data_IF_406663989929
#
_entry.id   IF_406663989929
#
_cell.length_a   1.000
_cell.length_b   1.000
_cell.length_c   1.000
_cell.angle_alpha   90.00
_cell.angle_beta   90.00
_cell.angle_gamma   90.00
#
_symmetry.space_group_name_H-M   'P 1'
#
loop_
_entity.id
_entity.type
_entity.pdbx_description
1 polymer ?
#
# COMPACT_ATOMS: atom_id res chain seq x y z
N UNK A 1 -8.79 13.54 17.68
CA UNK A 1 -9.39 14.20 16.40
C UNK A 1 -9.41 12.94 15.11
N UNK A 2 -10.23 12.30 14.57
CA UNK A 2 -10.46 11.05 14.26
C UNK A 2 -9.97 11.68 12.37
N UNK A 3 -9.36 11.72 11.90
CA UNK A 3 -8.87 11.32 10.49
C UNK A 3 -9.84 10.61 9.86
N UNK A 4 -11.15 11.25 9.39
CA UNK A 4 -11.85 10.11 8.68
C UNK A 4 -11.57 9.61 7.52
N UNK A 5 -11.06 8.61 7.28
CA UNK A 5 -10.44 7.98 6.10
C UNK A 5 -11.31 8.07 4.87
N UNK A 6 -10.73 8.62 4.14
CA UNK A 6 -11.22 9.10 2.55
C UNK A 6 -11.63 7.69 2.23
N UNK A 7 -12.48 7.18 1.37
CA UNK A 7 -13.49 5.98 0.92
C UNK A 7 -13.01 6.48 -0.61
N UNK A 8 -12.50 6.01 -1.02
CA UNK A 8 -12.06 6.23 -2.85
C UNK A 8 -12.71 4.93 -3.50
N UNK A 9 -13.76 4.74 -4.86
CA UNK A 9 -13.85 3.51 -5.68
C UNK A 9 -13.16 3.97 -7.14
N UNK A 10 -12.41 3.64 -7.64
CA UNK A 10 -11.80 3.35 -8.81
C UNK A 10 -12.81 2.81 -9.98
N UNK A 11 -12.92 3.24 -11.28
CA UNK A 11 -13.58 2.41 -12.15
C UNK A 11 -12.34 2.11 -12.71
N UNK A 12 -11.94 1.11 -13.04
CA UNK A 12 -10.95 0.37 -13.82
C UNK A 12 -11.73 -0.05 -15.26
N UNK A 13 -10.72 0.43 -16.05
CA UNK A 13 -11.23 -0.05 -17.95
C UNK A 13 -10.98 -1.95 -18.23
N UNK A 14 -10.77 -1.96 -19.37
CA UNK A 14 -10.39 -3.23 -19.81
C UNK A 14 -9.13 -3.77 -20.00
N UNK A 15 -8.10 -2.68 -20.40
CA UNK A 15 -6.47 -2.66 -20.56
C UNK A 15 -6.31 -2.96 -18.92
N UNK A 16 -5.16 -4.09 -17.87
CA UNK A 16 -4.88 -4.57 -17.20
C UNK A 16 -3.24 -3.46 -16.87
N UNK A 17 -2.79 -3.09 -17.85
CA UNK A 17 -1.69 -2.32 -17.69
C UNK A 17 -1.81 -0.63 -17.77
N UNK A 18 -2.86 0.13 -18.69
CA UNK A 18 -3.95 1.31 -18.32
C UNK A 18 -4.52 1.19 -16.96
N UNK A 19 -4.61 0.08 -16.77
CA UNK A 19 -5.49 0.21 -14.94
C UNK A 19 -4.48 0.13 -14.11
N UNK A 20 -2.93 -0.46 -14.35
CA UNK A 20 -1.85 -0.60 -13.54
C UNK A 20 -1.17 0.92 -13.27
N UNK A 21 -1.09 1.44 -14.53
CA UNK A 21 -0.83 3.01 -14.54
C UNK A 21 -1.54 3.98 -13.52
N UNK A 22 -2.80 4.07 -13.46
CA UNK A 22 -4.16 4.57 -13.12
C UNK A 22 -3.97 4.16 -11.66
N UNK A 23 -3.62 3.51 -11.37
CA UNK A 23 -3.59 3.16 -9.81
C UNK A 23 -2.75 3.64 -9.25
N UNK A 24 -1.04 3.55 -9.60
CA UNK A 24 -0.24 4.09 -9.10
C UNK A 24 -0.20 5.59 -9.41
N UNK A 25 -0.78 6.16 -10.44
CA UNK A 25 -0.59 7.95 -10.77
C UNK A 25 -1.62 8.30 -9.62
N UNK A 26 -2.56 7.49 -8.77
CA UNK A 26 -3.44 7.68 -7.77
C UNK A 26 -2.91 8.15 -6.63
N UNK A 27 -2.19 6.63 -5.91
CA UNK A 27 -1.71 6.17 -4.97
C UNK A 27 -0.41 7.60 -5.05
N UNK A 28 0.38 7.85 -6.13
CA UNK A 28 1.59 8.93 -5.89
C UNK A 28 0.76 10.42 -5.70
N UNK A 29 -0.42 10.54 -6.31
CA UNK A 29 -0.50 11.62 -5.70
C UNK A 29 -1.84 12.11 -4.41
N UNK A 30 -1.84 10.56 -3.96
CA UNK A 30 -2.13 10.22 -2.43
C UNK A 30 -1.24 10.66 -1.60
N UNK A 31 -0.08 9.97 -1.68
CA UNK A 31 0.99 10.04 -1.27
C UNK A 31 1.42 11.67 -0.90
N UNK A 32 1.43 12.49 -1.67
CA UNK A 32 2.27 13.61 -2.02
C UNK A 32 1.31 14.66 -1.37
N UNK A 33 0.22 14.30 -1.54
CA UNK A 33 -1.05 15.45 -0.87
C UNK A 33 -0.63 14.74 0.78
N UNK A 34 -0.80 13.76 1.59
CA UNK A 34 -0.27 13.28 2.55
C UNK A 34 1.15 13.91 3.28
N UNK A 35 2.07 13.92 2.35
CA UNK A 35 2.79 14.71 2.73
C UNK A 35 3.73 15.82 2.68
N UNK A 36 2.09 16.71 2.13
CA UNK A 36 2.67 17.75 2.38
C UNK A 36 1.56 18.43 3.01
N UNK A 37 0.84 17.24 3.59
CA UNK A 37 -0.73 17.67 4.80
C UNK A 37 0.75 17.51 5.98
N UNK A 38 1.41 16.40 6.18
CA UNK A 38 2.27 16.02 6.94
C UNK A 38 3.28 16.97 7.56
N UNK A 39 3.85 17.74 6.10
CA UNK A 39 5.03 18.82 6.04
C UNK A 39 4.56 19.91 6.86
N UNK A 40 3.21 20.22 6.49
CA UNK A 40 2.30 21.71 7.25
C UNK A 40 2.03 21.44 8.63
N UNK A 41 1.78 20.01 9.25
CA UNK A 41 1.91 19.49 10.40
C UNK A 41 3.23 19.70 11.45
N UNK A 42 3.99 19.26 10.67
CA UNK A 42 5.66 19.23 11.60
C UNK A 42 6.39 19.98 11.00
N UNK A 43 6.53 21.03 10.31
CA UNK A 43 7.49 21.68 9.95
C UNK A 43 8.02 22.61 11.12
N UNK A 44 7.10 22.44 12.73
CA UNK A 44 7.90 23.37 13.55
C UNK A 44 8.57 22.28 14.57
N UNK A 45 8.41 20.97 14.18
CA UNK A 45 9.11 19.97 15.26
C UNK A 45 10.63 19.91 14.11
N UNK A 46 10.94 20.64 13.48
CA UNK A 46 12.81 20.30 12.56
C UNK A 46 12.40 19.39 11.50
N UNK A 47 13.29 19.09 10.67
CA UNK A 47 13.85 18.59 9.42
C UNK A 47 13.81 16.83 9.91
N UNK A 48 14.52 16.70 10.98
CA UNK A 48 14.54 15.32 11.24
C UNK A 48 13.02 14.58 11.67
N UNK A 49 11.60 15.36 12.01
CA UNK A 49 10.41 14.71 12.09
C UNK A 49 10.15 14.31 11.13
N UNK A 50 10.44 15.08 10.00
CA UNK A 50 9.72 14.98 8.76
C UNK A 50 9.88 13.16 7.89
N UNK A 51 11.68 13.51 8.32
CA UNK A 51 12.22 11.79 7.50
C UNK A 51 11.32 10.95 8.98
N UNK A 52 11.45 10.92 9.77
CA UNK A 52 10.81 9.44 10.60
C UNK A 52 8.89 9.44 9.88
N UNK A 53 8.09 10.28 9.71
CA UNK A 53 6.65 10.15 9.48
C UNK A 53 6.89 10.07 7.95
N UNK A 54 7.87 9.17 7.16
CA UNK A 54 7.19 9.55 5.50
C UNK A 54 6.28 8.60 4.93
N UNK A 55 5.28 8.89 4.53
CA UNK A 55 3.75 8.66 4.00
C UNK A 55 4.28 7.26 3.43
N UNK A 56 3.35 5.98 3.55
CA UNK A 56 3.67 4.84 2.08
C UNK A 56 2.38 4.33 1.86
N UNK A 57 2.33 3.37 1.20
CA UNK A 57 1.00 2.69 0.57
C UNK A 57 1.42 1.16 0.70
N UNK A 58 0.42 0.31 0.99
CA UNK A 58 0.12 -0.58 0.36
C UNK A 58 -0.53 -1.22 -0.06
N UNK A 59 -0.58 -2.08 -1.25
CA UNK A 59 -1.49 -2.32 -2.59
C UNK A 59 -1.15 -3.49 -2.61
N UNK A 60 -2.91 -4.38 -2.22
CA UNK A 60 -3.37 -5.91 -2.75
C UNK A 60 -3.75 -5.90 -3.78
N UNK A 61 -2.86 -6.85 -4.90
CA UNK A 61 -2.87 -7.54 -6.07
C UNK A 61 -3.04 -8.80 -5.98
N UNK A 62 -4.03 -9.32 -7.43
CA UNK A 62 -4.09 -10.77 -7.33
C UNK A 62 -2.84 -11.34 -8.42
N UNK A 63 -2.71 -10.45 -9.24
CA UNK A 63 -1.63 -10.19 -9.75
C UNK A 63 -0.85 -9.20 -10.17
N UNK A 64 0.64 -9.55 -9.55
CA UNK A 64 1.94 -8.30 -9.34
C UNK A 64 2.33 -7.82 -10.92
N UNK A 65 2.29 -8.68 -11.73
CA UNK A 65 2.97 -8.43 -13.51
C UNK A 65 2.72 -7.18 -13.79
N UNK A 66 1.77 -6.40 -13.82
CA UNK A 66 1.24 -5.24 -14.49
C UNK A 66 1.66 -4.43 -14.18
N UNK A 67 1.40 -4.37 -12.42
CA UNK A 67 2.17 -3.41 -11.62
C UNK A 67 3.36 -2.98 -11.28
N UNK A 68 4.39 -4.44 -11.02
CA UNK A 68 5.38 -4.25 -10.98
C UNK A 68 6.36 -4.02 -12.06
N UNK A 69 5.64 -4.19 -13.81
CA UNK A 69 6.25 -3.94 -14.41
C UNK A 69 5.73 -1.98 -14.82
N UNK A 70 4.65 -1.32 -14.37
CA UNK A 70 4.44 -0.06 -14.51
C UNK A 70 5.35 0.86 -13.77
N UNK A 71 5.46 -0.28 -12.57
CA UNK A 71 6.56 0.69 -11.55
C UNK A 71 7.76 0.67 -11.99
N UNK A 72 8.31 -0.43 -12.84
CA UNK A 72 9.99 -0.88 -12.88
C UNK A 72 9.97 0.62 -14.45
N UNK A 73 8.99 0.90 -15.16
CA UNK A 73 8.94 1.36 -16.25
C UNK A 73 8.96 2.73 -15.86
N UNK A 74 8.15 3.37 -14.87
CA UNK A 74 8.09 4.47 -14.61
C UNK A 74 9.52 4.96 -13.45
N UNK A 75 10.07 4.04 -12.56
CA UNK A 75 11.15 4.26 -11.82
C UNK A 75 12.53 4.88 -12.72
N UNK A 76 12.16 4.41 -14.02
CA UNK A 76 13.19 5.25 -15.39
C UNK A 76 13.17 6.70 -15.32
N UNK A 77 12.20 6.95 -14.67
CA UNK A 77 11.33 8.80 -14.57
C UNK A 77 11.79 8.90 -13.16
N UNK A 78 13.22 9.82 -13.06
CA UNK A 78 13.33 9.82 -11.97
C UNK A 78 12.59 11.08 -10.50
N UNK A 79 11.87 11.57 -11.06
CA UNK A 79 11.13 12.63 -10.35
C UNK A 79 9.91 11.45 -10.15
N UNK A 80 9.16 10.32 -9.94
CA UNK A 80 8.67 9.66 -8.99
C UNK A 80 9.51 8.58 -8.35
N UNK A 81 10.57 8.26 -8.46
CA UNK A 81 11.14 7.34 -7.84
C UNK A 81 10.92 7.46 -6.59
N UNK A 82 11.13 8.45 -6.20
CA UNK A 82 10.78 8.35 -4.15
C UNK A 82 9.80 8.02 -4.04
N UNK A 83 8.33 8.29 -4.67
CA UNK A 83 7.35 8.21 -4.42
C UNK A 83 6.29 6.28 -4.60
N UNK A 84 7.34 5.77 -5.98
CA UNK A 84 7.23 4.83 -5.86
C UNK A 84 8.12 3.31 -5.26
N UNK A 85 9.05 3.89 -4.48
CA UNK A 85 9.68 3.39 -3.13
C UNK A 85 9.49 3.42 -2.42
N UNK A 86 7.83 4.24 -2.42
CA UNK A 86 7.11 4.22 -0.58
C UNK A 86 5.84 3.49 -1.37
N UNK A 87 5.68 2.43 -2.27
CA UNK A 87 5.06 1.75 -2.63
C UNK A 87 4.84 0.25 -2.43
N UNK A 88 4.25 -0.54 -1.50
CA UNK A 88 4.87 -1.85 -1.17
C UNK A 88 3.71 -2.62 -1.95
N UNK A 89 3.93 -3.66 -2.89
CA UNK A 89 2.98 -4.19 -3.31
C UNK A 89 3.07 -5.67 -3.26
N UNK A 90 1.86 -6.05 -2.78
CA UNK A 90 1.31 -7.52 -2.31
C UNK A 90 0.38 -8.49 -3.07
N UNK A 91 1.16 -9.24 -3.32
CA UNK A 91 0.52 -10.69 -3.95
C UNK A 91 -0.48 -11.37 -3.30
N UNK A 92 -1.64 -11.39 -3.56
CA UNK A 92 -2.42 -12.15 -2.50
C UNK A 92 -3.73 -13.01 -3.33
N UNK A 93 -3.84 -14.10 -2.77
CA UNK A 93 -4.48 -14.94 -3.74
C UNK A 93 -5.73 -15.54 -2.96
N UNK A 94 -6.41 -14.51 -1.75
CA UNK A 94 -7.64 -14.71 -1.55
C UNK A 94 -8.09 -13.58 -0.57
N UNK A 95 -9.30 -13.45 -0.38
CA UNK A 95 -9.83 -12.07 0.30
C UNK A 95 -9.80 -12.86 2.06
N UNK A 96 -9.06 -14.10 2.21
CA UNK A 96 -8.98 -13.94 3.55
C UNK A 96 -7.43 -13.54 3.98
N UNK A 97 -6.08 -13.74 2.99
CA UNK A 97 -5.14 -13.49 3.06
C UNK A 97 -4.91 -11.51 2.94
N UNK A 98 -6.15 -11.16 2.67
CA UNK A 98 -6.30 -9.38 2.65
C UNK A 98 -6.96 -9.18 4.16
N UNK A 99 -7.18 -10.09 5.02
CA UNK A 99 -8.14 -10.02 6.30
C UNK A 99 -6.70 -9.89 7.20
N UNK A 100 -6.55 -11.22 7.01
CA UNK A 100 -5.31 -11.68 7.87
C UNK A 100 -4.15 -10.78 7.44
N UNK A 101 -3.79 -10.10 6.60
CA UNK A 101 -2.83 -8.83 6.65
C UNK A 101 -3.06 -7.79 7.62
N UNK A 102 -4.65 -7.37 7.08
CA UNK A 102 -4.98 -5.95 7.86
C UNK A 102 -5.01 -6.28 9.20
N UNK A 103 -5.36 -7.68 10.17
CA UNK A 103 -5.72 -7.88 11.58
C UNK A 103 -4.48 -7.49 11.83
N UNK A 104 -3.36 -8.13 11.41
CA UNK A 104 -2.33 -8.28 11.59
C UNK A 104 -1.03 -7.06 11.83
N UNK A 105 -1.85 -5.72 10.84
CA UNK A 105 -1.13 -4.42 11.33
C UNK A 105 -2.10 -3.71 12.40
N UNK A 106 -2.87 -4.47 12.77
CA UNK A 106 -2.72 -3.73 14.04
C UNK A 106 -2.97 -4.52 15.38
N UNK A 107 -1.91 -5.56 15.59
CA UNK A 107 -1.32 -6.74 16.44
C UNK A 107 -0.08 -6.42 16.62
N UNK A 108 -0.13 -5.84 17.83
CA UNK A 108 2.02 -5.37 17.97
C UNK A 108 2.10 -7.16 17.97
N UNK A 109 3.04 -7.30 17.14
CA UNK A 109 4.11 -8.37 17.40
C UNK A 109 4.50 -8.76 18.44
N UNK A 110 4.09 -9.98 19.03
CA UNK A 110 5.12 -10.48 20.20
C UNK A 110 6.07 -11.44 19.21
N UNK A 111 7.20 -11.19 20.02
CA UNK A 111 8.39 -11.46 19.18
C UNK A 111 8.46 -13.15 18.95
N UNK A 112 7.78 -13.80 18.27
CA UNK A 112 7.83 -15.16 18.21
C UNK A 112 6.79 -15.93 17.15
N UNK A 113 7.28 -15.35 16.07
CA UNK A 113 7.21 -15.82 14.51
C UNK A 113 8.37 -15.90 13.64
N UNK A 114 9.26 -16.96 14.74
CA UNK A 114 10.17 -17.87 13.72
C UNK A 114 10.06 -18.60 12.29
N UNK A 115 9.03 -17.83 11.15
CA UNK A 115 9.08 -18.76 9.89
C UNK A 115 9.83 -17.58 8.96
N UNK A 116 10.53 -18.52 8.23
CA UNK A 116 11.45 -17.88 7.17
C UNK A 116 10.79 -17.92 5.81
N UNK A 117 10.02 -17.29 5.51
CA UNK A 117 9.41 -16.42 4.36
C UNK A 117 8.81 -15.27 4.93
N UNK A 118 9.26 -14.46 3.74
CA UNK A 118 9.44 -12.77 4.00
C UNK A 118 8.20 -12.12 3.96
N UNK A 119 7.61 -12.26 4.99
CA UNK A 119 6.32 -11.76 5.58
C UNK A 119 6.58 -10.40 5.83
N UNK A 120 4.73 -9.41 5.19
CA UNK A 120 5.11 -8.34 5.05
C UNK A 120 5.11 -7.65 6.34
N UNK A 121 5.04 -8.67 7.24
CA UNK A 121 4.97 -7.74 8.83
C UNK A 121 6.48 -7.53 9.09
N UNK A 122 7.20 -8.65 8.76
CA UNK A 122 8.39 -8.44 8.95
C UNK A 122 8.96 -7.19 7.68
N UNK A 123 8.78 -6.97 7.13
CA UNK A 123 9.31 -5.81 5.82
C UNK A 123 8.68 -4.64 6.91
N UNK A 124 7.35 -4.60 7.51
CA UNK A 124 7.19 -3.43 7.93
C UNK A 124 7.85 -2.90 9.36
N UNK A 125 8.25 -3.81 9.61
CA UNK A 125 9.21 -4.00 10.82
C UNK A 125 10.52 -3.23 10.92
N UNK A 126 11.19 -3.97 9.29
CA UNK A 126 12.88 -4.01 9.26
C UNK A 126 13.03 -2.18 8.20
N UNK A 127 11.90 -2.12 7.18
CA UNK A 127 11.79 -1.03 6.38
C UNK A 127 10.91 0.25 6.58
N UNK A 128 10.31 0.09 7.56
CA UNK A 128 9.55 1.28 7.44
C UNK A 128 9.61 1.61 9.31
N UNK A 129 10.18 0.92 10.18
CA UNK A 129 9.91 1.06 11.43
C UNK A 129 8.70 1.02 12.24
N UNK A 130 7.98 0.14 11.85
CA UNK A 130 6.32 -0.45 12.50
C UNK A 130 5.34 0.75 12.13
N UNK A 131 6.31 1.50 10.95
CA UNK A 131 5.09 2.13 10.40
C UNK A 131 3.84 2.10 9.64
N UNK A 132 2.90 2.44 10.51
CA UNK A 132 1.67 1.93 9.46
C UNK A 132 1.33 2.65 8.03
N UNK A 133 0.87 1.50 7.31
CA UNK A 133 0.72 2.36 5.75
C UNK A 133 -0.55 3.34 5.62
N UNK A 134 -0.19 4.60 5.27
CA UNK A 134 -1.54 5.75 5.68
C UNK A 134 -1.81 5.71 4.75
N UNK A 135 -2.34 4.43 3.30
CA UNK A 135 -2.97 4.52 2.04
C UNK A 135 -3.26 2.60 1.83
N UNK A 136 -4.30 2.13 2.34
CA UNK A 136 -4.25 1.06 1.69
C UNK A 136 -4.97 0.85 0.04
N UNK A 137 -4.34 0.20 -0.90
CA UNK A 137 -5.60 -0.12 -2.07
C UNK A 137 -5.80 -1.76 -1.90
N UNK A 138 -6.68 -1.74 -2.59
CA UNK A 138 -6.86 -2.91 -3.08
C UNK A 138 -7.47 -3.30 -4.48
N UNK A 139 -7.42 -3.75 -5.69
CA UNK A 139 -7.22 -4.02 -6.94
C UNK A 139 -8.61 -5.45 -6.99
N UNK A 140 -8.98 -5.33 -8.10
CA UNK A 140 -9.81 -6.26 -8.39
C UNK A 140 -10.97 -6.60 -6.81
N UNK A 141 -11.20 -5.41 -6.22
CA UNK A 141 -12.14 -5.98 -5.11
C UNK A 141 -13.14 -6.38 -5.12
N UNK A 142 -14.08 -6.25 -6.25
CA UNK A 142 -15.15 -6.68 -6.71
C UNK A 142 -15.47 -8.37 -6.87
N UNK A 143 -14.00 -8.71 -8.12
CA UNK A 143 -13.59 -9.94 -8.38
C UNK A 143 -13.29 -10.99 -6.72
N UNK A 144 -12.98 -10.44 -5.88
CA UNK A 144 -12.04 -10.79 -4.43
C UNK A 144 -14.21 -11.21 -3.72
N UNK A 145 -14.43 -10.35 -3.66
CA UNK A 145 -15.68 -10.60 -2.96
C UNK A 145 -16.39 -11.74 -3.73
N UNK A 146 -16.93 -11.65 -5.57
CA UNK A 146 -17.37 -12.67 -6.03
C UNK A 146 -16.79 -13.78 -5.56
N UNK A 147 -15.46 -14.03 -5.71
CA UNK A 147 -14.85 -15.85 -5.19
C UNK A 147 -14.84 -15.58 -3.73
N UNK A 148 -14.92 -15.30 -2.98
CA UNK A 148 -15.49 -15.34 -1.71
C UNK A 148 -16.40 -16.09 -1.10
N UNK A 149 -17.63 -15.69 -2.05
CA UNK A 149 -18.59 -16.45 -1.67
C UNK A 149 -18.95 -17.92 -2.26
N UNK A 150 -17.62 -18.46 -3.30
CA UNK A 150 -18.02 -19.32 -4.10
C UNK A 150 -16.97 -20.21 -2.55
N UNK A 151 -16.47 -20.06 -2.22
CA UNK A 151 -15.77 -20.68 -0.89
C UNK A 151 -16.10 -21.31 0.27
N UNK A 152 -17.68 -21.00 0.59
CA UNK A 152 -18.35 -21.17 1.38
C UNK A 152 -19.84 -21.68 1.36
N UNK A 153 -19.39 -22.54 -0.34
CA UNK A 153 -20.71 -23.53 -0.46
C UNK A 153 -20.09 -25.03 -0.78
#
# INVERSE_FOLDING_TARGET
>A
MSIAGTRCFLRMGDDPTENAKTVLDFVIMQLQQKTAHSNQIFQSFGAGTMYTTRPWALVFVYNSQYLSNAINNDISRLENRQWLESIQVCQVENIHQIRAILCALHIQQQSTYNSSQSDILSWIQNERDNQPPCLIVVKDLLQWMKDSNRDTL
#
